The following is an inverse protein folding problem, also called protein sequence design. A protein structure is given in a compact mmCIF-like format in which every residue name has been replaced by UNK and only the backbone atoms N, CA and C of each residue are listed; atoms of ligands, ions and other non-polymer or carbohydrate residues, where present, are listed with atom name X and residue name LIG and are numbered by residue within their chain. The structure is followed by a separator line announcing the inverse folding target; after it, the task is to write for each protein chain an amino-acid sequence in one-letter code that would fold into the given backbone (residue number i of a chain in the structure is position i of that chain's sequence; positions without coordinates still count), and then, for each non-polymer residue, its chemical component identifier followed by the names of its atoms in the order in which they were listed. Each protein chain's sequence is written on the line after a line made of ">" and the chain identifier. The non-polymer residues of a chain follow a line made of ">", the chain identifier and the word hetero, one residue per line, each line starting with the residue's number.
data_IF_642309521044
#
_entry.id   IF_642309521044
#
_cell.length_a   1.000
_cell.length_b   1.000
_cell.length_c   1.000
_cell.angle_alpha   90.00
_cell.angle_beta   90.00
_cell.angle_gamma   90.00
#
_symmetry.space_group_name_H-M   'P 1'
#
loop_
_entity.id
_entity.type
_entity.pdbx_description
1 polymer ?
#
# COMPACT_ATOMS: atom_id res chain seq x y z
N UNK A 1 20.83 11.67 -5.20
CA UNK A 1 19.35 11.02 -5.12
C UNK A 1 19.79 9.57 -5.46
N UNK A 2 19.79 8.53 -4.54
CA UNK A 2 20.15 7.00 -4.86
C UNK A 2 18.66 6.08 -4.73
N UNK A 3 18.52 5.23 -5.89
CA UNK A 3 17.26 4.77 -5.70
C UNK A 3 17.63 3.28 -6.35
N UNK A 4 17.33 2.72 -5.18
CA UNK A 4 16.94 1.26 -5.08
C UNK A 4 16.14 0.82 -6.24
N UNK A 5 16.35 -0.49 -7.00
CA UNK A 5 15.52 -1.13 -7.86
C UNK A 5 15.71 -2.76 -7.92
N UNK A 6 15.02 -2.65 -6.85
CA UNK A 6 14.98 -4.05 -6.21
C UNK A 6 14.59 -5.42 -6.75
N UNK A 7 13.67 -4.83 -7.91
CA UNK A 7 13.51 -5.86 -9.22
C UNK A 7 14.22 -5.88 -9.97
N UNK A 8 15.14 -5.04 -10.57
CA UNK A 8 16.34 -5.67 -11.50
C UNK A 8 17.74 -5.49 -10.99
N UNK A 9 18.25 -4.25 -10.21
CA UNK A 9 19.01 -4.29 -9.74
C UNK A 9 20.31 -5.92 -9.26
N UNK A 10 21.34 -6.07 -9.96
CA UNK A 10 22.41 -7.15 -8.97
C UNK A 10 22.23 -6.68 -7.28
N UNK A 11 23.04 -7.63 -6.90
CA UNK A 11 23.94 -7.88 -5.67
C UNK A 11 24.24 -7.09 -5.24
N UNK A 12 25.24 -6.57 -6.28
CA UNK A 12 26.55 -5.43 -6.37
C UNK A 12 25.88 -4.21 -6.48
N UNK A 13 25.24 -4.16 -6.87
CA UNK A 13 24.80 -2.82 -7.40
C UNK A 13 23.87 -2.36 -6.11
N UNK A 14 23.38 -3.08 -5.37
CA UNK A 14 22.43 -3.10 -4.00
C UNK A 14 23.70 -2.77 -3.09
N UNK A 15 24.45 -3.46 -2.97
CA UNK A 15 25.42 -3.24 -1.71
C UNK A 15 26.05 -2.01 -2.09
N UNK A 16 26.66 -1.51 -3.28
CA UNK A 16 26.97 -0.45 -3.84
C UNK A 16 26.01 1.30 -3.74
N UNK A 17 24.52 1.07 -3.87
CA UNK A 17 23.84 1.88 -3.61
C UNK A 17 23.79 1.67 -1.85
N UNK A 18 24.17 0.76 -1.13
CA UNK A 18 23.57 0.65 0.15
C UNK A 18 24.97 1.23 1.28
N UNK A 19 26.31 0.93 0.41
CA UNK A 19 26.88 1.92 0.95
C UNK A 19 27.06 3.19 0.30
N UNK A 20 27.13 3.75 -0.30
CA UNK A 20 26.24 5.15 -0.75
C UNK A 20 25.77 5.66 0.26
N UNK A 21 24.64 5.11 0.37
CA UNK A 21 23.42 6.07 0.75
C UNK A 21 23.90 5.45 2.87
N UNK A 22 24.43 4.78 3.37
CA UNK A 22 24.86 4.83 4.75
C UNK A 22 26.67 5.38 4.90
N UNK A 23 27.37 5.82 3.67
CA UNK A 23 28.33 5.86 3.72
C UNK A 23 29.41 4.96 4.24
N UNK A 24 29.32 3.86 3.87
CA UNK A 24 30.09 3.18 4.14
C UNK A 24 30.77 2.07 3.22
N UNK A 25 32.26 1.95 3.53
CA UNK A 25 33.37 1.14 2.90
C UNK A 25 32.87 0.08 2.03
N UNK A 26 32.48 -0.15 0.73
CA UNK A 26 32.24 -1.21 -0.29
C UNK A 26 32.73 -2.64 0.56
N UNK A 27 34.13 -2.45 0.83
CA UNK A 27 34.74 -3.92 0.58
C UNK A 27 34.54 -4.59 1.80
N UNK A 28 34.11 -3.89 3.10
CA UNK A 28 33.99 -4.08 4.28
C UNK A 28 32.62 -4.89 4.46
N UNK A 29 31.40 -4.24 3.61
CA UNK A 29 30.43 -4.50 3.63
C UNK A 29 30.37 -6.47 3.00
N UNK A 30 30.72 -6.18 1.90
CA UNK A 30 30.86 -7.13 0.58
C UNK A 30 31.36 -8.44 1.43
N UNK A 31 32.20 -8.21 2.41
CA UNK A 31 33.36 -8.93 3.49
C UNK A 31 32.52 -9.55 4.02
N UNK A 32 31.52 -8.74 4.53
CA UNK A 32 30.50 -8.89 5.80
C UNK A 32 28.93 -9.98 5.38
N UNK A 33 28.33 -9.25 4.04
CA UNK A 33 27.37 -10.21 3.83
C UNK A 33 27.62 -11.47 3.47
N UNK A 34 28.90 -11.91 2.47
CA UNK A 34 29.18 -12.71 2.47
C UNK A 34 29.66 -13.69 3.33
N UNK A 35 29.34 -13.50 4.41
CA UNK A 35 29.73 -14.64 5.48
C UNK A 35 29.02 -14.15 6.64
N UNK A 36 28.40 -13.80 6.74
CA UNK A 36 27.07 -13.20 7.69
C UNK A 36 26.44 -14.48 7.82
N UNK A 37 25.54 -14.99 9.12
CA UNK A 37 24.18 -16.09 8.60
C UNK A 37 23.61 -15.54 8.36
N UNK A 38 22.57 -15.29 7.79
CA UNK A 38 21.22 -14.81 7.32
C UNK A 38 20.30 -14.59 7.98
N UNK A 39 20.16 -15.76 9.03
CA UNK A 39 19.25 -15.73 9.94
C UNK A 39 19.54 -15.04 11.12
N UNK A 40 20.60 -14.49 11.33
CA UNK A 40 20.74 -13.83 12.40
C UNK A 40 21.00 -12.06 12.16
N UNK A 41 20.56 -11.81 11.17
CA UNK A 41 20.79 -10.40 10.98
C UNK A 41 19.26 -9.97 11.06
N UNK A 42 19.17 -8.39 11.84
CA UNK A 42 18.16 -7.91 12.02
C UNK A 42 18.92 -6.39 11.97
N UNK A 43 18.04 -5.63 11.46
CA UNK A 43 18.31 -3.58 11.35
C UNK A 43 19.38 -3.72 12.75
N UNK A 44 19.07 -4.32 14.15
CA UNK A 44 19.78 -4.30 15.16
C UNK A 44 21.29 -4.83 14.82
N UNK A 45 21.55 -5.50 14.61
CA UNK A 45 23.03 -6.53 14.25
C UNK A 45 23.71 -5.60 13.13
N UNK A 46 23.07 -5.05 11.96
CA UNK A 46 23.69 -3.78 10.66
C UNK A 46 23.95 -3.15 11.50
N UNK A 47 23.43 -1.97 12.53
CA UNK A 47 23.45 -0.73 13.35
C UNK A 47 24.97 -1.10 14.30
N UNK A 48 24.81 -2.01 14.73
CA UNK A 48 25.85 -2.30 15.71
C UNK A 48 27.24 -3.09 15.06
N UNK A 49 27.19 -3.80 13.76
CA UNK A 49 28.51 -4.29 12.79
C UNK A 49 28.82 -3.06 12.31
N UNK A 50 28.03 -1.92 12.18
CA UNK A 50 28.57 -0.85 10.94
C UNK A 50 28.40 0.37 11.73
N UNK A 51 28.17 0.39 13.12
CA UNK A 51 28.12 1.96 14.02
C UNK A 51 27.32 2.97 13.07
N UNK A 52 26.06 2.50 12.97
CA UNK A 52 24.92 3.00 11.96
C UNK A 52 24.53 3.91 13.43
N UNK A 53 24.43 5.53 13.06
CA UNK A 53 23.35 6.75 13.57
C UNK A 53 22.38 7.29 12.62
N UNK A 54 21.15 6.16 12.82
CA UNK A 54 20.23 6.20 12.16
C UNK A 54 19.62 7.50 11.86
N UNK A 55 19.32 8.13 12.64
CA UNK A 55 19.46 10.16 12.57
C UNK A 55 20.18 10.88 12.10
N UNK A 56 21.31 10.12 11.31
CA UNK A 56 22.41 11.11 10.71
C UNK A 56 21.56 11.28 9.12
N UNK A 57 20.94 9.65 8.52
CA UNK A 57 20.92 9.45 7.51
C UNK A 57 19.34 10.33 7.00
N UNK A 58 19.18 10.83 5.59
CA UNK A 58 18.49 11.94 5.25
C UNK A 58 17.56 10.43 4.57
N UNK A 59 16.29 10.13 4.77
CA UNK A 59 15.17 9.45 3.86
C UNK A 59 14.92 10.30 2.31
N UNK A 60 14.78 11.22 2.28
CA UNK A 60 14.31 12.01 1.32
C UNK A 60 15.67 12.13 0.09
N UNK A 61 16.51 11.59 0.65
CA UNK A 61 17.71 11.63 -0.27
C UNK A 61 17.73 9.89 -1.02
N UNK A 62 17.03 9.06 -0.69
CA UNK A 62 16.50 7.59 -1.11
C UNK A 62 15.19 7.30 -1.72
N UNK A 63 15.38 6.66 -3.00
CA UNK A 63 13.86 6.89 -3.84
C UNK A 63 13.59 5.01 -3.73
N UNK A 64 13.08 4.39 -3.76
CA UNK A 64 12.43 2.88 -4.40
C UNK A 64 11.46 3.11 -5.20
N UNK A 65 12.05 1.83 -6.37
CA UNK A 65 11.48 1.34 -7.72
C UNK A 65 10.13 0.86 -7.10
N UNK A 66 8.94 0.92 -7.32
CA UNK A 66 7.79 0.41 -6.94
C UNK A 66 6.78 0.49 -7.96
N UNK A 67 5.96 -0.95 -7.81
CA UNK A 67 5.18 -1.55 -8.85
C UNK A 67 3.76 -1.41 -8.27
N UNK A 68 2.90 -0.89 -9.39
CA UNK A 68 1.28 -1.16 -8.78
C UNK A 68 0.64 -2.02 -9.92
N UNK A 69 0.34 -2.89 -9.93
CA UNK A 69 -0.85 -3.86 -10.46
C UNK A 69 -1.62 -3.60 -10.41
N UNK A 70 -2.68 -3.24 -11.51
CA UNK A 70 -3.73 -3.25 -12.11
C UNK A 70 -4.41 -3.46 -13.61
N UNK A 71 -6.21 -3.88 -13.21
CA UNK A 71 -6.69 -4.03 -14.74
C UNK A 71 -7.28 -3.26 -15.32
N UNK A 72 -7.06 -2.84 -16.78
CA UNK A 72 -7.86 -1.81 -17.49
C UNK A 72 -7.81 -2.28 -19.28
N UNK A 73 -8.85 -1.59 -19.72
CA UNK A 73 -8.51 -1.59 -21.19
C UNK A 73 -7.11 -0.78 -21.85
N UNK A 74 -7.23 -1.14 -23.16
CA UNK A 74 -5.83 -0.37 -23.47
C UNK A 74 -6.41 1.34 -23.69
N UNK A 75 -7.65 1.49 -23.55
CA UNK A 75 -8.32 3.12 -23.58
C UNK A 75 -8.21 3.95 -22.79
N UNK A 76 -8.46 3.12 -21.44
CA UNK A 76 -8.46 3.77 -20.21
C UNK A 76 -7.20 3.71 -19.06
N UNK A 77 -6.20 2.51 -19.86
CA UNK A 77 -4.92 3.16 -19.19
C UNK A 77 -4.36 4.20 -19.02
N UNK A 78 -4.32 5.00 -20.44
CA UNK A 78 -4.28 6.52 -20.48
C UNK A 78 -4.62 6.77 -19.51
N UNK A 79 -6.04 7.07 -18.65
CA UNK A 79 -6.14 7.75 -17.49
C UNK A 79 -4.97 8.21 -16.28
N UNK A 80 -4.08 6.61 -16.36
CA UNK A 80 -2.82 6.78 -15.81
C UNK A 80 -1.15 7.95 -16.37
N UNK A 81 -1.30 7.92 -17.55
CA UNK A 81 -0.64 9.16 -17.95
C UNK A 81 -1.18 10.25 -17.70
N UNK A 82 -2.66 10.90 -18.07
CA UNK A 82 -3.19 11.85 -17.83
C UNK A 82 -3.34 12.62 -16.52
N UNK A 83 -3.30 11.59 -15.53
CA UNK A 83 -3.61 11.62 -13.83
C UNK A 83 -2.57 11.06 -12.83
N UNK A 84 -1.37 10.25 -13.32
CA UNK A 84 -0.64 9.65 -12.31
C UNK A 84 -2.07 8.10 -11.86
N UNK A 85 -1.11 8.13 -10.78
CA UNK A 85 -1.93 6.68 -9.71
C UNK A 85 -2.47 7.84 -8.97
N UNK A 86 -3.63 7.80 -8.59
CA UNK A 86 -4.15 8.71 -7.65
C UNK A 86 -4.73 7.18 -6.32
N UNK A 87 -4.44 8.06 -5.33
CA UNK A 87 -5.30 7.44 -3.68
C UNK A 87 -6.84 7.24 -4.07
N UNK A 88 -7.12 6.05 -3.83
CA UNK A 88 -8.92 5.15 -3.12
C UNK A 88 -9.94 6.41 -3.51
N UNK A 89 -9.32 7.48 -2.02
CA UNK A 89 -10.37 8.62 -1.95
C UNK A 89 -10.09 8.90 -3.06
N UNK A 90 -9.66 9.71 -3.96
CA UNK A 90 -9.42 10.45 -5.01
C UNK A 90 -9.81 9.59 -6.14
N UNK A 91 -9.50 8.56 -6.37
CA UNK A 91 -10.33 7.37 -7.18
C UNK A 91 -11.46 7.56 -7.69
N UNK A 92 -12.09 7.39 -6.26
CA UNK A 92 -13.87 7.35 -5.76
C UNK A 92 -14.47 8.56 -6.40
N UNK A 93 -14.06 9.67 -6.09
CA UNK A 93 -14.80 11.06 -5.98
C UNK A 93 -14.58 11.62 -7.40
N UNK A 94 -12.94 11.46 -8.32
CA UNK A 94 -13.06 11.73 -9.32
C UNK A 94 -13.35 11.42 -10.92
N UNK A 95 -13.86 11.84 -11.66
CA UNK A 95 -13.71 11.22 -12.79
C UNK A 95 -12.84 10.19 -13.31
N UNK A 96 -12.87 8.84 -12.85
CA UNK A 96 -12.12 7.96 -13.18
C UNK A 96 -12.67 6.77 -14.04
N UNK A 97 -11.66 5.77 -14.57
CA UNK A 97 -12.46 4.58 -15.15
C UNK A 97 -12.85 3.87 -13.94
N UNK A 98 -12.52 3.40 -12.36
CA UNK A 98 -13.13 3.15 -11.65
C UNK A 98 -14.85 3.71 -11.40
N UNK A 99 -14.72 5.48 -10.42
CA UNK A 99 -15.83 5.90 -10.55
C UNK A 99 -16.90 5.98 -11.44
N UNK A 100 -16.67 5.86 -12.72
CA UNK A 100 -17.80 5.72 -14.38
C UNK A 100 -18.28 4.54 -13.87
N UNK A 101 -17.19 3.24 -14.20
CA UNK A 101 -17.68 1.84 -13.77
C UNK A 101 -18.71 1.98 -12.38
N UNK A 102 -18.18 2.68 -11.54
CA UNK A 102 -19.10 2.57 -10.20
C UNK A 102 -20.91 3.28 -10.19
N UNK A 103 -20.42 4.74 -11.15
CA UNK A 103 -21.79 5.37 -11.30
C UNK A 103 -22.84 4.43 -12.28
N UNK A 104 -22.22 4.07 -13.27
CA UNK A 104 -22.55 2.92 -14.12
C UNK A 104 -23.73 1.70 -13.47
N UNK A 105 -23.24 1.15 -12.30
CA UNK A 105 -23.71 0.70 -11.50
C UNK A 105 -24.58 1.33 -10.09
N UNK A 106 -25.09 2.89 -10.21
CA UNK A 106 -25.64 3.45 -9.56
C UNK A 106 -24.81 3.33 -8.11
N UNK A 107 -23.62 3.19 -8.03
CA UNK A 107 -23.07 3.47 -6.69
C UNK A 107 -22.12 4.70 -7.33
N UNK A 108 -21.92 5.46 -5.72
CA UNK A 108 -20.95 6.66 -4.86
C UNK A 108 -20.77 6.43 -3.90
N UNK A 109 -19.56 6.64 -3.84
CA UNK A 109 -18.71 6.74 -2.56
C UNK A 109 -18.37 7.92 -2.53
N UNK A 110 -18.84 9.06 -1.42
CA UNK A 110 -18.58 10.12 -0.95
C UNK A 110 -17.68 9.74 0.37
N UNK A 111 -16.30 9.43 0.29
CA UNK A 111 -15.22 9.69 1.35
C UNK A 111 -15.56 10.80 2.32
N UNK A 112 -16.00 11.93 2.02
CA UNK A 112 -15.04 12.94 2.87
C UNK A 112 -16.30 13.50 3.28
N UNK A 113 -17.66 13.28 2.60
CA UNK A 113 -19.14 13.20 3.42
C UNK A 113 -19.45 11.55 4.87
N UNK A 114 -18.28 10.52 4.51
CA UNK A 114 -18.43 9.16 5.54
C UNK A 114 -19.99 8.47 4.76
N UNK A 115 -19.79 8.60 3.14
CA UNK A 115 -21.26 8.08 2.67
C UNK A 115 -20.98 7.25 1.71
N UNK A 116 -22.09 6.76 1.67
CA UNK A 116 -21.92 5.30 -0.01
C UNK A 116 -23.49 5.33 0.32
N UNK A 117 -23.89 5.63 -1.70
CA UNK A 117 -24.94 5.38 -2.06
C UNK A 117 -25.33 4.96 -3.46
N UNK A 118 -26.24 3.16 -3.10
CA UNK A 118 -26.58 2.43 -3.66
C UNK A 118 -28.22 2.65 -4.08
N UNK A 119 -27.94 2.67 -5.74
CA UNK A 119 -29.59 2.86 -6.54
C UNK A 119 -30.27 4.27 -5.62
N UNK A 120 -29.72 4.97 -5.70
CA UNK A 120 -30.43 6.39 -4.77
C UNK A 120 -30.44 6.19 -3.08
N UNK A 121 -30.03 5.12 -2.58
CA UNK A 121 -30.44 5.42 -1.13
C UNK A 121 -28.68 4.88 -0.63
N UNK A 122 -29.10 6.53 0.70
CA UNK A 122 -27.71 6.37 1.07
C UNK A 122 -27.07 5.44 2.19
N UNK A 123 -25.92 5.38 2.37
CA UNK A 123 -25.66 4.66 3.50
C UNK A 123 -24.71 5.07 4.64
N UNK A 124 -24.37 5.19 5.83
CA UNK A 124 -23.05 6.21 6.20
C UNK A 124 -22.12 4.97 6.49
N UNK A 125 -20.90 5.25 5.99
CA UNK A 125 -19.82 4.63 6.36
C UNK A 125 -19.25 4.65 8.08
N UNK A 126 -19.47 3.28 8.37
CA UNK A 126 -18.99 3.69 10.21
C UNK A 126 -17.64 2.64 10.47
N UNK A 127 -17.19 2.92 11.23
CA UNK A 127 -16.47 2.17 11.57
C UNK A 127 -17.24 1.57 13.13
N UNK A 128 -16.12 0.47 13.52
CA UNK A 128 -17.05 -0.68 14.80
C UNK A 128 -17.22 0.07 15.91
N UNK A 129 -16.78 1.46 16.28
CA UNK A 129 -16.97 1.97 17.51
C UNK A 129 -18.12 2.61 17.54
N UNK A 130 -19.05 3.30 16.12
CA UNK A 130 -20.12 3.86 15.62
C UNK A 130 -20.83 2.97 15.86
N UNK A 131 -22.31 3.91 15.82
CA UNK A 131 -23.55 3.34 16.05
C UNK A 131 -24.82 3.45 14.86
N UNK A 132 -25.21 2.72 14.51
CA UNK A 132 -26.47 3.26 12.78
C UNK A 132 -27.18 3.97 13.06
N UNK A 133 -26.94 5.36 13.01
CA UNK A 133 -28.35 6.14 12.93
C UNK A 133 -30.02 5.67 12.79
N UNK A 134 -29.42 4.70 11.98
CA UNK A 134 -30.89 4.58 10.94
C UNK A 134 -30.29 2.25 10.96
N UNK A 135 -31.90 1.35 10.81
CA UNK A 135 -31.15 0.27 10.60
C UNK A 135 -31.39 0.09 8.66
N UNK A 136 -30.15 -0.33 8.49
CA UNK A 136 -29.89 -0.72 7.05
C UNK A 136 -30.77 -1.42 6.27
N UNK A 137 -31.37 -2.70 6.89
CA UNK A 137 -32.37 -3.53 6.84
C UNK A 137 -33.71 -3.11 7.14
N UNK A 138 -33.97 -1.97 7.47
CA UNK A 138 -35.57 -1.40 7.81
C UNK A 138 -36.50 -2.12 8.57
N UNK A 139 -35.51 -2.53 9.69
CA UNK A 139 -36.14 -2.59 11.24
C UNK A 139 -36.41 -1.32 11.77
N UNK A 140 -37.06 -1.88 12.71
CA UNK A 140 -37.64 -0.72 13.33
C UNK A 140 -36.59 -0.55 14.57
N UNK A 141 -35.94 -1.37 15.14
CA UNK A 141 -35.28 -1.55 15.85
C UNK A 141 -33.80 -1.26 15.64
N UNK A 142 -33.00 -0.55 16.25
CA UNK A 142 -31.88 -0.26 15.56
C UNK A 142 -30.90 -1.56 16.19
N UNK A 143 -29.54 -2.30 15.94
CA UNK A 143 -29.14 -3.21 15.72
C UNK A 143 -27.55 -2.90 17.32
N UNK A 144 -28.14 -2.80 18.46
CA UNK A 144 -27.56 -2.78 19.48
C UNK A 144 -27.18 -4.16 19.95
N UNK A 145 -25.14 -4.32 20.08
CA UNK A 145 -24.32 -4.93 21.28
C UNK A 145 -23.39 -5.43 20.06
N UNK A 146 -23.47 -6.78 20.79
CA UNK A 146 -22.43 -7.74 19.99
C UNK A 146 -22.49 -8.31 18.51
N UNK A 147 -23.93 -8.68 18.11
CA UNK A 147 -24.49 -9.03 17.07
C UNK A 147 -25.23 -8.23 16.08
N UNK A 148 -23.96 -7.61 15.37
CA UNK A 148 -24.12 -6.49 14.85
C UNK A 148 -24.97 -7.12 13.05
N UNK A 149 -25.98 -6.33 12.15
CA UNK A 149 -26.06 -7.07 11.26
C UNK A 149 -25.27 -6.90 10.13
N UNK A 150 -25.11 -7.84 9.36
CA UNK A 150 -24.07 -7.71 7.31
C UNK A 150 -23.97 -6.84 7.20
N UNK A 151 -24.97 -6.18 7.30
CA UNK A 151 -24.61 -4.93 5.72
C UNK A 151 -23.82 -3.82 7.03
N UNK A 152 -23.91 -3.83 8.12
CA UNK A 152 -22.69 -3.29 9.28
C UNK A 152 -21.82 -3.57 9.12
N UNK A 153 -21.22 -5.11 9.22
CA UNK A 153 -20.02 -5.73 9.39
C UNK A 153 -19.31 -5.04 7.94
N UNK A 154 -20.00 -5.33 6.78
CA UNK A 154 -19.44 -5.10 5.46
C UNK A 154 -18.85 -3.60 4.91
N UNK A 155 -20.22 -2.90 5.46
CA UNK A 155 -19.80 -1.30 6.09
C UNK A 155 -18.52 -1.07 6.63
N UNK A 156 -18.31 -1.87 7.52
CA UNK A 156 -16.88 -1.28 8.88
C UNK A 156 -16.14 -1.50 7.76
N UNK A 157 -15.55 -2.94 6.72
CA UNK A 157 -14.90 -3.13 6.06
C UNK A 157 -14.68 -2.02 5.01
N UNK A 158 -15.31 -1.78 4.41
CA UNK A 158 -15.28 -0.19 3.31
C UNK A 158 -14.46 0.86 4.29
N UNK A 159 -15.02 1.13 5.70
CA UNK A 159 -14.59 2.19 6.39
C UNK A 159 -12.70 1.93 6.74
N UNK A 160 -12.88 0.64 6.94
CA UNK A 160 -11.11 0.41 7.54
C UNK A 160 -9.96 0.84 6.39
N UNK A 161 -11.01 0.16 4.89
CA UNK A 161 -9.92 0.68 3.90
C UNK A 161 -9.37 1.95 3.48
N UNK A 162 -11.28 3.10 3.97
CA UNK A 162 -10.97 4.25 3.48
C UNK A 162 -10.10 4.96 5.14
N UNK A 163 -10.24 4.85 5.82
CA UNK A 163 -10.03 5.90 7.06
C UNK A 163 -9.38 5.39 8.28
N UNK A 164 -9.14 4.06 7.91
CA UNK A 164 -8.09 3.24 9.30
C UNK A 164 -7.01 3.38 8.28
N UNK A 165 -6.99 2.94 6.96
CA UNK A 165 -5.46 2.53 6.19
C UNK A 165 -5.30 4.04 5.41
N UNK A 166 -6.12 4.95 5.33
CA UNK A 166 -5.97 6.16 4.54
C UNK A 166 -5.98 6.21 3.17
N UNK A 167 -6.71 5.47 3.07
CA UNK A 167 -6.73 5.09 1.15
C UNK A 167 -6.14 5.70 0.33
N UNK A 168 -4.36 4.93 1.08
CA UNK A 168 -3.50 5.04 0.39
C UNK A 168 -3.03 4.70 -1.09
N UNK A 169 -1.96 4.88 -1.13
CA UNK A 169 -1.64 3.85 -2.65
C UNK A 169 -0.64 2.86 -2.13
N UNK A 170 -1.19 1.84 -2.59
CA UNK A 170 -0.69 0.40 -2.12
C UNK A 170 0.23 0.01 -3.13
N UNK A 171 1.73 -0.61 -2.98
CA UNK A 171 2.51 -0.94 -4.00
C UNK A 171 3.48 -1.77 -3.54
N UNK A 172 4.12 -2.68 -4.63
CA UNK A 172 5.02 -3.85 -4.04
C UNK A 172 6.24 -2.93 -4.18
N UNK A 173 7.53 -3.65 -3.18
CA UNK A 173 8.49 -3.21 -3.85
C UNK A 173 9.59 -3.93 -4.29
N UNK A 174 9.24 -5.13 -3.73
CA UNK A 174 10.07 -6.16 -4.44
C UNK A 174 8.90 -7.42 -4.64
N UNK A 175 8.81 -8.17 -5.66
CA UNK A 175 8.02 -9.11 -6.16
C UNK A 175 8.21 -9.82 -7.18
N UNK A 176 8.27 -11.19 -7.55
CA UNK A 176 8.21 -11.77 -8.91
C UNK A 176 7.08 -11.61 -9.52
N UNK A 177 6.81 -11.58 -10.62
CA UNK A 177 5.44 -11.58 -11.54
C UNK A 177 4.78 -12.67 -11.03
N UNK A 178 4.99 -13.40 -10.43
CA UNK A 178 4.33 -14.65 -10.41
C UNK A 178 3.41 -14.22 -8.53
N UNK A 179 4.48 -13.51 -7.78
CA UNK A 179 3.58 -13.50 -6.12
C UNK A 179 2.83 -12.25 -6.68
N UNK A 180 3.18 -11.27 -7.61
CA UNK A 180 2.40 -10.08 -7.96
C UNK A 180 0.71 -10.70 -8.30
N UNK A 181 0.76 -11.55 -9.77
CA UNK A 181 -0.49 -12.03 -9.74
C UNK A 181 -1.39 -13.24 -8.49
N UNK A 182 -0.52 -13.31 -8.17
CA UNK A 182 -1.20 -14.26 -6.76
C UNK A 182 -1.37 -13.56 -5.27
N UNK A 183 -0.97 -11.80 -5.21
CA UNK A 183 -1.86 -11.02 -4.61
C UNK A 183 -3.50 -11.04 -4.60
N UNK A 184 -3.57 -11.35 -3.61
CA UNK A 184 -5.92 -11.25 -3.72
C UNK A 184 -6.31 -11.21 -5.39
N UNK A 185 -6.76 -10.38 -5.63
CA UNK A 185 -7.67 -9.93 -7.12
C UNK A 185 -6.76 -8.97 -8.01
N UNK A 186 -5.57 -8.30 -7.42
CA UNK A 186 -5.40 -7.10 -8.85
C UNK A 186 -4.69 -7.49 -10.22
N UNK A 187 -5.02 -8.86 -9.85
CA UNK A 187 -4.85 -9.61 -11.69
C UNK A 187 -5.72 -9.42 -12.47
N UNK A 188 -6.56 -9.39 -12.00
CA UNK A 188 -8.31 -9.89 -12.34
C UNK A 188 -9.28 -7.86 -12.54
N UNK A 189 -9.13 -8.11 -11.02
CA UNK A 189 -9.85 -6.42 -10.81
C UNK A 189 -9.52 -5.98 -9.45
N UNK A 190 -9.49 -4.62 -9.63
CA UNK A 190 -8.86 -3.36 -8.01
C UNK A 190 -10.07 -4.28 -6.80
N UNK A 191 -9.38 -4.53 -5.77
CA UNK A 191 -9.86 -5.22 -4.70
C UNK A 191 -10.87 -4.14 -3.92
N UNK A 192 -11.26 -3.10 -3.90
CA UNK A 192 -12.12 -2.03 -3.46
C UNK A 192 -13.20 -2.63 -4.66
N UNK A 193 -13.42 -3.43 -5.06
CA UNK A 193 -14.70 -3.45 -6.03
C UNK A 193 -15.50 -5.14 -5.38
N UNK A 194 -14.41 -5.68 -4.56
CA UNK A 194 -14.79 -7.09 -3.92
C UNK A 194 -15.78 -6.55 -2.63
N UNK A 195 -15.37 -5.17 -2.17
CA UNK A 195 -15.79 -4.58 -0.79
C UNK A 195 -16.84 -3.98 -1.25
N UNK A 196 -17.22 -3.25 -2.16
CA UNK A 196 -17.90 -2.38 -1.98
C UNK A 196 -19.48 -3.56 -2.71
N UNK A 197 -19.27 -4.90 -3.56
CA UNK A 197 -20.21 -5.90 -4.06
C UNK A 197 -20.22 -6.20 -2.40
N UNK A 198 -19.54 -6.88 -1.81
CA UNK A 198 -19.97 -7.13 0.23
C UNK A 198 -21.05 -6.25 0.52
N UNK A 199 -20.92 -4.86 0.25
CA UNK A 199 -21.44 -3.64 1.12
C UNK A 199 -22.71 -3.81 0.10
N UNK A 200 -22.79 -3.76 -1.40
CA UNK A 200 -23.93 -4.05 -1.82
C UNK A 200 -25.09 -5.07 -1.71
N UNK A 201 -24.06 -6.02 -2.06
CA UNK A 201 -24.91 -7.63 -1.64
C UNK A 201 -25.61 -7.31 -0.72
N UNK A 202 -25.21 -6.92 1.03
CA UNK A 202 -25.75 -6.65 2.15
C UNK A 202 -26.49 -6.04 2.54
N UNK A 203 -26.44 -4.79 2.06
CA UNK A 203 -27.66 -3.40 1.99
C UNK A 203 -28.93 -4.29 0.96
N UNK A 204 -29.01 -5.27 -0.30
CA UNK A 204 -29.95 -5.79 -0.76
C UNK A 204 -30.24 -6.86 0.18
N UNK A 205 -29.78 -7.09 1.30
CA UNK A 205 -30.85 -8.05 2.08
C UNK A 205 -29.76 -9.99 1.28
N UNK A 206 -28.61 -9.62 0.76
CA UNK A 206 -27.67 -10.87 0.41
C UNK A 206 -26.99 -11.28 1.52
N UNK A 207 -27.02 -12.61 1.38
CA UNK A 207 -25.93 -13.41 2.38
C UNK A 207 -24.86 -13.83 2.30
N UNK A 208 -24.47 -13.13 0.66
CA UNK A 208 -23.48 -13.91 0.46
C UNK A 208 -22.58 -12.22 -0.76
N UNK A 209 -22.10 -12.28 -0.84
CA UNK A 209 -21.54 -11.39 -2.43
C UNK A 209 -21.63 -12.23 -3.68
N UNK A 210 -22.39 -11.17 -4.74
CA UNK A 210 -22.77 -11.68 -5.97
C UNK A 210 -21.66 -11.84 -6.60
N UNK A 211 -20.28 -10.75 -6.54
CA UNK A 211 -19.27 -10.72 -7.39
C UNK A 211 -19.29 -9.96 -8.58
N UNK A 212 -20.63 -9.46 -8.75
CA UNK A 212 -20.94 -9.03 -10.02
C UNK A 212 -20.52 -8.04 -10.93
N UNK A 213 -19.61 -7.17 -9.56
CA UNK A 213 -19.08 -5.64 -10.16
C UNK A 213 -17.70 -6.17 -10.75
N UNK A 214 -16.67 -7.32 -10.06
CA UNK A 214 -15.85 -7.96 -10.01
C UNK A 214 -15.89 -8.92 -11.69
N UNK A 215 -16.92 -9.46 -11.98
CA UNK A 215 -17.20 -10.07 -12.77
C UNK A 215 -17.23 -9.29 -14.32
N UNK A 216 -18.14 -8.27 -13.91
CA UNK A 216 -18.18 -7.27 -14.92
C UNK A 216 -16.95 -6.70 -15.75
N UNK A 217 -16.26 -6.40 -14.53
CA UNK A 217 -15.11 -5.13 -14.65
C UNK A 217 -14.13 -6.33 -15.31
N UNK A 218 -13.77 -7.65 -14.94
CA UNK A 218 -13.15 -8.64 -15.71
C UNK A 218 -13.57 -9.12 -17.38
N UNK A 219 -14.58 -8.77 -17.00
CA UNK A 219 -15.56 -8.81 -18.68
C UNK A 219 -14.84 -7.53 -19.98
N UNK A 220 -14.95 -6.85 -19.44
CA UNK A 220 -14.51 -5.56 -20.07
C UNK A 220 -13.07 -5.04 -20.03
N UNK A 221 -12.36 -5.35 -18.95
CA UNK A 221 -10.92 -4.85 -18.64
C UNK A 221 -10.26 -5.74 -18.02
N UNK A 222 -9.94 -6.68 -19.72
CA UNK A 222 -9.11 -8.34 -19.53
C UNK A 222 -7.41 -8.03 -19.36
N UNK A 223 -7.00 -6.53 -19.64
CA UNK A 223 -5.77 -6.61 -19.76
C UNK A 223 -5.18 -5.97 -18.37
N UNK A 224 -3.98 -6.57 -17.49
CA UNK A 224 -3.51 -6.82 -16.58
C UNK A 224 -2.17 -5.77 -17.19
N UNK A 225 -1.76 -4.54 -15.97
CA UNK A 225 -0.97 -3.64 -16.30
C UNK A 225 0.23 -3.93 -14.67
N UNK A 226 1.35 -3.76 -14.94
CA UNK A 226 2.02 -3.50 -14.05
C UNK A 226 2.17 -1.70 -14.23
N UNK A 227 2.19 -0.74 -13.29
CA UNK A 227 2.90 0.68 -13.40
C UNK A 227 3.98 0.65 -12.56
N UNK A 228 5.13 1.42 -13.25
CA UNK A 228 6.20 1.10 -12.48
C UNK A 228 6.56 2.73 -12.53
N UNK A 229 7.43 3.12 -11.09
CA UNK A 229 7.62 4.23 -10.78
C UNK A 229 8.60 4.43 -9.48
N UNK A 230 9.11 5.75 -9.37
CA UNK A 230 10.34 5.58 -8.13
C UNK A 230 9.55 6.44 -7.17
N UNK A 231 9.20 6.23 -5.46
CA UNK A 231 8.78 6.79 -5.00
C UNK A 231 10.18 7.00 -4.13
N UNK A 232 9.94 8.72 -3.25
CA UNK A 232 11.22 8.82 -2.00
C UNK A 232 10.67 7.69 -1.05
N UNK A 233 11.57 7.63 -0.47
CA UNK A 233 11.32 7.28 1.31
C UNK A 233 10.57 7.58 1.94
N UNK A 234 10.96 8.89 2.36
CA UNK A 234 10.05 9.74 3.24
C UNK A 234 9.11 9.90 3.21
N UNK A 235 8.58 9.63 1.33
CA UNK A 235 7.01 9.82 1.23
C UNK A 235 6.18 8.52 1.24
N UNK A 236 6.55 7.31 1.69
CA UNK A 236 6.34 6.17 2.02
C UNK A 236 5.75 5.82 3.52
N UNK A 237 4.71 5.08 3.63
CA UNK A 237 4.38 4.53 5.06
C UNK A 237 5.15 3.58 5.33
N UNK A 238 6.13 3.92 6.95
CA UNK A 238 7.32 3.32 7.51
C UNK A 238 6.84 2.98 9.04
N UNK A 239 6.03 3.33 9.34
CA UNK A 239 5.87 3.42 10.34
C UNK A 239 3.94 3.08 10.90
N UNK A 240 3.70 2.72 11.15
CA UNK A 240 2.19 2.58 11.67
C UNK A 240 1.58 1.64 12.58
N UNK A 241 1.99 1.18 13.85
CA UNK A 241 1.52 0.61 14.40
C UNK A 241 0.23 0.22 15.14
N UNK A 242 -0.29 -0.79 14.72
CA UNK A 242 -1.64 -1.26 15.54
C UNK A 242 -1.47 -0.76 17.01
N UNK A 243 -0.95 -1.26 18.16
CA UNK A 243 -0.97 -0.69 18.98
C UNK A 243 0.94 -0.16 19.15
N UNK A 244 0.33 1.38 19.22
CA UNK A 244 1.85 2.27 19.65
C UNK A 244 2.26 2.19 20.85
N UNK A 245 2.10 1.58 21.85
CA UNK A 245 2.76 1.53 23.23
C UNK A 245 3.58 0.25 23.07
N UNK A 246 2.80 -1.19 23.02
CA UNK A 246 3.51 -2.68 23.07
C UNK A 246 4.42 -2.48 21.77
N UNK A 247 4.25 -1.87 20.11
CA UNK A 247 5.54 -1.92 19.59
C UNK A 247 6.52 -1.17 19.72
N UNK A 248 6.66 -0.18 21.10
CA UNK A 248 8.23 0.12 21.47
C UNK A 248 8.90 -0.73 21.50
N UNK A 249 8.63 -1.75 22.08
CA UNK A 249 9.55 -3.25 22.56
C UNK A 249 10.37 -3.60 21.22
N UNK A 250 9.62 -3.48 20.13
CA UNK A 250 10.65 -4.01 18.69
C UNK A 250 11.51 -2.82 18.43
N UNK A 251 11.76 -1.39 18.57
CA UNK A 251 12.18 -0.62 18.63
C UNK A 251 13.46 0.22 19.52
N UNK A 252 12.81 -0.66 20.54
CA UNK A 252 13.67 0.31 22.04
C UNK A 252 14.98 0.01 22.13
N UNK A 253 15.79 -1.29 21.25
CA UNK A 253 17.17 -1.00 21.08
C UNK A 253 17.78 -0.19 19.98
N UNK A 254 16.95 -0.31 19.11
CA UNK A 254 17.45 0.88 17.97
C UNK A 254 17.02 2.12 18.07
N UNK A 255 16.09 2.31 18.87
CA UNK A 255 15.92 3.85 19.49
C UNK A 255 16.37 4.81 20.29
N UNK A 256 17.18 3.30 21.65
CA UNK A 256 18.14 3.89 22.32
C UNK A 256 19.81 4.21 21.23
N UNK A 257 20.21 3.61 20.85
CA UNK A 257 21.13 3.74 19.82
C UNK A 257 21.16 5.20 19.53
N UNK A 258 19.90 5.56 18.79
CA UNK A 258 19.95 7.04 18.37
C UNK A 258 20.08 7.96 19.58
N UNK A 259 19.50 7.75 20.49
CA UNK A 259 19.78 8.59 21.69
C UNK A 259 18.41 8.94 22.52
N UNK A 260 16.98 8.20 21.79
CA UNK A 260 15.50 8.24 21.77
C UNK A 260 15.57 7.36 22.93
N UNK A 261 14.48 7.85 23.87
CA UNK A 261 13.21 6.75 24.76
C UNK A 261 12.52 6.67 24.78
N UNK A 262 11.85 5.88 25.65
CA UNK A 262 9.87 6.09 26.11
C UNK A 262 9.55 7.06 25.85
N UNK A 263 9.83 8.21 26.67
CA UNK A 263 8.99 9.33 26.36
C UNK A 263 9.08 9.69 25.31
N UNK A 264 10.85 9.80 24.22
CA UNK A 264 10.38 10.83 23.50
C UNK A 264 9.43 9.84 22.37
N UNK A 265 9.70 8.38 22.50
CA UNK A 265 8.65 7.50 21.76
C UNK A 265 6.97 8.02 22.01
N UNK A 266 6.60 8.18 22.68
CA UNK A 266 5.28 8.16 23.19
C UNK A 266 4.85 9.51 23.22
N UNK A 267 5.45 10.83 23.19
CA UNK A 267 5.28 11.93 23.37
C UNK A 267 5.42 12.22 21.15
N UNK A 268 6.01 11.52 20.63
CA UNK A 268 6.01 10.98 19.13
C UNK A 268 6.81 12.35 18.19
N UNK A 269 7.93 12.61 19.04
CA UNK A 269 9.07 13.34 18.80
C UNK A 269 10.01 12.84 18.47
N UNK A 270 10.23 11.06 17.98
CA UNK A 270 11.06 10.71 17.06
C UNK A 270 10.87 11.13 15.40
N UNK A 271 12.60 11.37 15.08
CA UNK A 271 12.09 11.87 13.52
C UNK A 271 11.62 11.07 12.44
N UNK A 272 10.61 11.16 12.13
CA UNK A 272 10.35 9.99 10.63
C UNK A 272 11.49 9.21 10.30
N UNK A 273 12.54 10.16 9.92
CA UNK A 273 13.97 9.64 9.40
C UNK A 273 14.07 8.45 10.05
N UNK A 274 14.45 8.03 11.27
CA UNK A 274 14.86 7.59 12.11
C UNK A 274 14.07 6.09 11.89
N UNK A 275 12.26 5.79 11.70
CA UNK A 275 11.56 4.68 11.38
C UNK A 275 11.43 4.33 9.76
N UNK A 276 12.23 5.14 9.24
CA UNK A 276 12.20 5.29 7.90
C UNK A 276 13.75 4.49 7.82
N UNK A 277 14.68 4.67 8.37
CA UNK A 277 16.19 3.68 8.15
C UNK A 277 15.83 2.73 8.84
N UNK A 278 15.07 2.26 9.57
CA UNK A 278 14.77 1.21 10.22
C UNK A 278 14.41 0.03 9.41
N UNK A 279 12.85 0.60 9.02
CA UNK A 279 11.83 -0.15 8.07
C UNK A 279 13.11 -0.37 6.69
N UNK A 280 13.65 0.59 6.22
CA UNK A 280 14.72 0.33 5.33
C UNK A 280 15.68 -0.68 5.40
N UNK A 281 16.59 -0.67 6.28
CA UNK A 281 17.12 -1.79 6.72
C UNK A 281 16.63 -3.18 6.71
N UNK A 282 15.06 -3.20 7.83
CA UNK A 282 14.22 -4.44 8.17
C UNK A 282 13.95 -4.92 6.01
N UNK A 283 13.55 -4.50 5.20
CA UNK A 283 13.05 -4.69 4.54
C UNK A 283 14.37 -5.04 2.80
N UNK A 284 15.59 -4.31 3.27
CA UNK A 284 16.75 -4.50 2.73
C UNK A 284 17.10 -6.16 3.10
N UNK A 285 17.25 -6.35 4.19
CA UNK A 285 17.74 -7.89 5.14
C UNK A 285 16.47 -8.63 3.83
N UNK A 286 15.25 -8.34 4.30
CA UNK A 286 14.64 -9.47 3.71
C UNK A 286 14.68 -9.86 2.10
N UNK A 287 15.19 -8.53 1.50
CA UNK A 287 14.92 -8.91 0.14
C UNK A 287 16.39 -9.30 -0.69
N UNK A 288 17.28 -8.55 0.12
CA UNK A 288 18.85 -9.08 -0.28
C UNK A 288 19.36 -10.75 0.39
N UNK A 289 19.15 -10.77 0.95
CA UNK A 289 19.20 -12.33 1.91
C UNK A 289 18.12 -13.07 1.44
N UNK A 290 16.60 -12.86 1.46
CA UNK A 290 15.72 -14.13 0.91
C UNK A 290 14.82 -13.61 0.06
N UNK A 291 14.96 -12.71 -0.86
CA UNK A 291 14.21 -12.48 -1.99
C UNK A 291 12.73 -12.67 -1.88
N UNK A 292 12.54 -11.72 -0.62
CA UNK A 292 11.33 -11.72 -0.23
C UNK A 292 10.64 -10.81 -0.81
N UNK A 293 8.96 -11.10 -1.00
CA UNK A 293 7.98 -10.11 -1.20
C UNK A 293 7.93 -9.13 -0.21
N UNK A 294 7.73 -7.89 -0.82
CA UNK A 294 7.98 -6.80 0.24
C UNK A 294 6.93 -6.03 -0.43
N UNK A 295 5.88 -5.04 0.38
CA UNK A 295 4.60 -4.22 -0.06
C UNK A 295 5.15 -2.77 0.89
N UNK A 296 4.68 -1.74 0.11
CA UNK A 296 4.85 -0.54 0.69
C UNK A 296 3.46 0.11 0.31
N UNK A 297 3.17 1.39 1.02
CA UNK A 297 2.35 2.14 0.69
C UNK A 297 2.66 3.65 0.76
N UNK A 298 2.01 4.64 -0.06
CA UNK A 298 2.37 5.80 0.10
C UNK A 298 1.82 6.81 1.49
N UNK A 299 2.27 7.63 1.84
CA UNK A 299 1.81 8.60 2.84
C UNK A 299 0.45 9.25 2.42
N UNK A 300 -0.21 9.05 3.75
CA UNK A 300 -2.01 9.79 2.85
C UNK A 300 -2.28 10.91 2.04
N UNK A 301 -3.16 10.81 1.39
CA UNK A 301 -3.19 11.92 0.17
C UNK A 301 -2.08 12.10 -1.32
N UNK A 302 -1.20 11.32 -1.09
CA UNK A 302 -0.13 11.25 -1.79
C UNK A 302 -0.38 10.76 -3.43
N UNK A 303 -0.42 10.82 -4.16
CA UNK A 303 -0.34 10.85 -5.58
C UNK A 303 1.15 10.63 -6.43
N UNK A 304 1.28 9.49 -7.43
CA UNK A 304 2.11 9.55 -8.17
C UNK A 304 1.53 10.57 -9.56
N UNK A 305 2.79 11.35 -9.71
CA UNK A 305 2.66 12.34 -11.01
C UNK A 305 3.11 11.31 -12.52
N UNK A 306 2.22 11.37 -13.33
CA UNK A 306 1.75 10.77 -14.75
C UNK A 306 3.13 10.45 -15.30
N UNK A 307 4.25 11.77 -14.77
CA UNK A 307 5.48 11.98 -15.76
C UNK A 307 6.47 11.43 -15.52
N UNK A 308 6.27 10.05 -14.51
CA UNK A 308 6.99 9.55 -13.43
C UNK A 308 6.81 7.97 -14.05
N UNK A 309 5.78 7.36 -14.26
CA UNK A 309 5.34 6.63 -14.57
C UNK A 309 6.02 5.40 -15.92
N UNK A 310 6.30 4.16 -15.93
CA UNK A 310 6.44 3.58 -16.77
C UNK A 310 5.05 2.49 -17.33
N UNK A 311 4.41 2.25 -18.14
CA UNK A 311 3.51 1.10 -17.86
C UNK A 311 4.14 0.22 -18.71
N UNK A 312 3.37 -1.11 -18.05
CA UNK A 312 3.73 -2.49 -18.63
C UNK A 312 2.39 -3.29 -19.02
N UNK A 313 2.57 -3.73 -20.27
CA UNK A 313 1.18 -5.11 -20.13
C UNK A 313 1.98 -6.06 -19.63
N UNK A 314 0.81 -7.19 -19.10
CA UNK A 314 1.24 -8.35 -18.41
C UNK A 314 0.87 -9.43 -19.35
N UNK A 315 1.81 -10.01 -20.48
CA UNK A 315 1.76 -10.52 -21.36
C UNK A 315 2.18 -12.05 -20.94
N UNK A 316 1.03 -13.01 -20.65
CA UNK A 316 1.74 -14.69 -20.27
C UNK A 316 2.70 -14.34 -19.17
N UNK A 317 4.01 -14.89 -18.86
CA UNK A 317 4.91 -14.13 -17.93
C UNK A 317 5.96 -13.26 -17.93
N UNK A 318 5.33 -12.30 -19.04
CA UNK A 318 6.59 -11.21 -19.07
C UNK A 318 5.92 -9.64 -19.05
N UNK A 319 6.70 -8.78 -18.52
CA UNK A 319 6.31 -7.25 -18.91
C UNK A 319 6.47 -6.72 -20.08
N UNK A 320 5.63 -6.20 -20.53
CA UNK A 320 6.31 -5.94 -22.02
C UNK A 320 5.67 -4.28 -21.96
N UNK A 321 6.42 -3.36 -22.26
CA UNK A 321 6.61 -1.98 -21.95
C UNK A 321 5.63 -1.31 -22.89
N UNK A 322 4.60 -0.74 -22.68
CA UNK A 322 3.38 0.24 -23.26
C UNK A 322 4.10 1.63 -23.86
N UNK A 323 4.05 1.58 -25.61
CA UNK A 323 4.46 2.86 -26.16
C UNK A 323 3.27 3.78 -25.47
N UNK A 324 3.19 4.56 -24.39
CA UNK A 324 1.94 5.39 -24.69
C UNK A 324 2.18 7.09 -25.29
N UNK A 325 2.15 7.11 -26.55
CA UNK A 325 2.06 8.15 -27.01
C UNK A 325 1.11 9.31 -26.67
N UNK A 326 1.79 10.48 -26.45
CA UNK A 326 1.52 12.24 -25.79
C UNK A 326 -0.12 12.23 -26.90
#
# INVERSE_FOLDING_TARGET
>A
MITFDFFNDSSTELVEKFCEYFKLDKETVEDYFIRVNPDTLTPETLVRKFDLKLNEYDSSQLQIVCRHMTTSTEDEIHSFIDKGILDLRTMLQENTPLSQFLLDHKIKVDVDEHKIEIKGKKYPILSDHEVCPECYNGRERICTGYSRCESFKKITYLAIKLYYYDATVECFIHATLDEMKRYSTIDRCPEILNTLDDVRSAVNGQYSPTYNLCYEWMAKKKNCYVIEYASRWSEMETFAPINYRDAYRDYESLLYSCGFDFTDYMEETIPKKVYDNITFLRRFISIYFYNAEEYGSLLAGNSVPPESLKVFEVKENDLVEVALSK
#
